data_IF_825556798834
#
_entry.id   IF_825556798834
#
_cell.length_a   1.000
_cell.length_b   1.000
_cell.length_c   1.000
_cell.angle_alpha   90.00
_cell.angle_beta   90.00
_cell.angle_gamma   90.00
#
_symmetry.space_group_name_H-M   'P 1'
#
loop_
_entity.id
_entity.type
_entity.pdbx_description
1 polymer ?
#
# COMPACT_ATOMS: atom_id res chain seq x y z
N UNK A 1 32.88 4.10 6.36
CA UNK A 1 31.85 2.66 6.61
C UNK A 1 30.70 3.31 5.74
N UNK A 2 30.36 2.22 5.80
CA UNK A 2 28.39 2.28 4.52
C UNK A 2 27.56 2.20 5.49
N UNK A 3 26.20 3.44 4.93
CA UNK A 3 25.00 3.04 5.31
C UNK A 3 24.33 1.77 5.11
N UNK A 4 23.97 0.98 5.60
CA UNK A 4 23.19 0.01 5.31
C UNK A 4 21.42 0.22 5.59
N UNK A 5 20.44 0.20 4.67
CA UNK A 5 19.15 0.31 5.12
C UNK A 5 19.00 -1.68 5.57
N UNK A 6 18.37 -1.68 6.73
CA UNK A 6 17.96 -2.87 6.87
C UNK A 6 16.23 -3.23 6.29
N UNK A 7 16.38 -4.29 5.36
CA UNK A 7 15.25 -4.82 4.18
C UNK A 7 14.75 -6.15 5.06
N UNK A 8 15.22 -6.47 6.14
CA UNK A 8 14.27 -7.35 6.70
C UNK A 8 12.76 -7.77 7.04
N UNK A 9 12.10 -8.57 7.17
CA UNK A 9 10.69 -8.78 6.93
C UNK A 9 9.83 -7.81 6.13
N UNK A 10 10.37 -7.14 4.77
CA UNK A 10 9.74 -6.27 4.52
C UNK A 10 9.52 -7.55 2.78
N UNK A 11 8.53 -7.03 2.54
CA UNK A 11 8.14 -8.44 1.36
C UNK A 11 8.79 -7.95 -0.05
N UNK A 12 9.17 -8.96 -0.52
CA UNK A 12 10.03 -8.62 -2.13
C UNK A 12 9.28 -9.02 -2.64
N UNK A 13 9.06 -8.32 -4.17
CA UNK A 13 7.73 -7.80 -4.93
C UNK A 13 8.91 -8.86 -6.51
N UNK A 14 7.72 -9.22 -7.22
CA UNK A 14 8.83 -9.48 -8.48
C UNK A 14 8.54 -8.23 -9.87
N UNK A 15 9.68 -7.89 -9.99
CA UNK A 15 9.66 -7.31 -11.54
C UNK A 15 10.63 -7.08 -12.11
N UNK A 16 10.23 -7.46 -13.42
CA UNK A 16 10.52 -7.42 -14.69
C UNK A 16 12.12 -8.67 -14.53
N UNK A 17 11.05 -9.58 -14.14
CA UNK A 17 12.29 -11.06 -13.65
C UNK A 17 12.77 -10.83 -12.28
N UNK A 18 13.28 -10.08 -11.74
CA UNK A 18 14.15 -9.62 -10.36
C UNK A 18 13.21 -9.33 -8.94
N UNK A 19 13.90 -9.92 -8.22
CA UNK A 19 13.79 -9.50 -6.85
C UNK A 19 13.63 -7.90 -6.48
N UNK A 20 12.69 -7.19 -6.11
CA UNK A 20 12.91 -5.75 -5.38
C UNK A 20 11.98 -5.85 -4.40
N UNK A 21 12.53 -4.89 -3.33
CA UNK A 21 11.92 -4.30 -2.26
C UNK A 21 10.91 -2.84 -2.49
N UNK A 22 10.01 -2.23 -2.68
CA UNK A 22 10.07 -1.14 -2.48
C UNK A 22 9.65 -0.16 -1.60
N UNK A 23 10.22 1.31 -2.60
CA UNK A 23 10.23 2.49 -1.43
C UNK A 23 9.11 2.58 -0.84
N UNK A 24 7.90 2.98 -1.69
CA UNK A 24 6.64 2.78 -1.15
C UNK A 24 5.70 2.22 -1.10
N UNK A 25 4.37 2.38 -0.24
CA UNK A 25 3.03 1.16 -0.79
C UNK A 25 2.87 1.22 -2.12
N UNK A 26 2.93 0.32 -3.05
CA UNK A 26 1.96 -0.35 -4.18
C UNK A 26 0.65 -0.20 -4.63
N UNK A 27 0.17 0.30 -5.52
CA UNK A 27 -1.26 0.80 -5.70
C UNK A 27 -2.03 -0.78 -5.55
N UNK A 28 -3.31 -0.77 -5.33
CA UNK A 28 -4.86 -1.94 -5.06
C UNK A 28 -4.81 -2.43 -6.22
N UNK A 29 -3.92 -2.91 -7.21
CA UNK A 29 -4.70 -3.15 -8.76
C UNK A 29 -5.62 -4.77 -8.38
N UNK A 30 -6.87 -3.98 -7.78
CA UNK A 30 -7.80 -5.47 -8.10
C UNK A 30 -8.15 -6.17 -7.20
N UNK A 31 -7.71 -6.01 -5.82
CA UNK A 31 -8.51 -6.96 -4.82
C UNK A 31 -8.25 -5.81 -3.26
N UNK A 32 -9.03 -4.78 -2.95
CA UNK A 32 -8.77 -3.75 -1.81
C UNK A 32 -9.38 -4.75 -0.91
N UNK A 33 -8.97 -5.87 -0.57
CA UNK A 33 -9.09 -6.73 1.07
C UNK A 33 -8.18 -6.02 2.07
N UNK A 34 -8.47 -4.67 2.28
CA UNK A 34 -7.66 -4.94 3.87
C UNK A 34 -8.05 -5.47 4.58
N UNK A 35 -7.36 -6.69 4.61
CA UNK A 35 -7.20 -7.69 6.17
C UNK A 35 -7.79 -7.39 7.06
N UNK A 36 -9.00 -7.26 7.85
CA UNK A 36 -8.96 -7.31 9.12
C UNK A 36 -8.18 -8.59 10.23
N UNK A 37 -6.59 -8.92 10.51
CA UNK A 37 -6.45 -9.60 10.99
C UNK A 37 -4.77 -10.23 11.07
N UNK A 38 -4.49 -11.38 11.57
CA UNK A 38 -3.24 -11.81 11.18
C UNK A 38 -2.75 -12.39 9.68
N UNK A 39 -2.43 -11.58 8.77
CA UNK A 39 -2.14 -11.59 7.47
C UNK A 39 -1.95 -10.15 6.92
N UNK A 40 -1.59 -8.75 7.42
CA UNK A 40 -1.75 -7.75 6.61
C UNK A 40 -0.40 -6.95 6.97
N UNK A 41 -0.18 -5.71 6.33
CA UNK A 41 0.86 -4.59 6.61
C UNK A 41 0.68 -4.25 8.09
N UNK A 42 1.78 -4.06 8.78
CA UNK A 42 1.24 -3.50 10.09
C UNK A 42 1.06 -2.07 9.86
N UNK A 43 1.33 -2.04 9.06
CA UNK A 43 1.01 0.00 8.77
C UNK A 43 -0.10 0.42 7.66
N UNK A 44 -0.10 -0.07 6.45
CA UNK A 44 -1.02 -0.03 6.13
C UNK A 44 -2.25 -0.45 5.40
N UNK A 45 -2.10 -1.92 6.08
CA UNK A 45 -3.13 -3.42 6.41
C UNK A 45 -3.27 -3.57 4.87
N UNK A 46 -2.43 -3.65 4.24
CA UNK A 46 -1.87 -4.26 2.80
C UNK A 46 -1.72 -5.87 2.76
N UNK A 47 -2.48 -6.68 2.78
CA UNK A 47 -2.27 -8.05 2.64
C UNK A 47 -1.05 -8.94 2.14
N UNK A 48 0.00 -9.49 3.26
CA UNK A 48 1.20 -9.94 2.86
C UNK A 48 0.85 -11.57 2.53
N UNK A 49 1.79 -11.93 1.28
CA UNK A 49 2.04 -13.05 0.73
C UNK A 49 2.60 -14.28 1.66
N UNK A 50 3.04 -13.77 2.84
CA UNK A 50 3.72 -14.75 3.84
C UNK A 50 3.79 -13.91 5.32
N UNK A 51 2.75 -13.79 6.21
CA UNK A 51 2.74 -12.87 7.06
C UNK A 51 3.96 -13.22 8.40
N UNK A 52 3.53 -14.73 8.58
CA UNK A 52 4.73 -15.44 9.37
C UNK A 52 6.21 -14.89 9.07
N UNK A 53 6.66 -14.55 7.63
CA UNK A 53 7.85 -14.16 7.28
C UNK A 53 8.22 -12.94 7.30
N UNK A 54 7.01 -11.90 6.80
CA UNK A 54 6.67 -10.57 6.13
C UNK A 54 5.74 -10.07 7.31
N UNK A 55 6.66 -8.56 7.68
CA UNK A 55 5.05 -7.78 8.03
C UNK A 55 5.06 -6.36 8.11
N UNK A 56 5.62 -6.21 6.62
CA UNK A 56 5.87 -4.76 5.39
C UNK A 56 5.69 -5.12 4.63
N UNK A 57 4.59 -4.25 3.67
CA UNK A 57 5.03 -4.39 2.68
C UNK A 57 5.87 -3.13 1.92
N UNK A 58 6.45 -2.24 2.48
CA UNK A 58 7.48 -1.77 1.75
C UNK A 58 8.28 -0.90 2.81
N UNK A 59 9.12 -0.47 2.06
CA UNK A 59 10.24 0.41 3.51
C UNK A 59 10.15 1.43 3.95
N UNK A 60 8.97 2.72 3.26
CA UNK A 60 8.38 3.80 3.79
C UNK A 60 6.90 3.12 5.43
N UNK A 61 6.59 1.86 5.08
CA UNK A 61 5.85 1.09 6.60
C UNK A 61 6.75 0.35 7.00
N UNK A 62 7.93 0.16 6.95
CA UNK A 62 8.89 -0.34 7.88
C UNK A 62 9.40 0.81 9.03
N UNK A 63 9.49 1.92 8.21
CA UNK A 63 10.25 2.89 8.60
C UNK A 63 9.36 3.64 9.40
N UNK A 64 7.84 3.94 9.05
CA UNK A 64 6.83 4.45 9.83
C UNK A 64 6.75 3.38 11.01
N UNK A 65 6.64 2.16 10.75
CA UNK A 65 5.96 1.61 11.95
C UNK A 65 7.41 1.35 13.45
N UNK A 66 8.35 2.01 12.94
CA UNK A 66 9.55 2.37 13.32
C UNK A 66 9.34 3.68 14.60
N UNK A 67 9.27 4.59 13.32
CA UNK A 67 9.51 5.96 13.86
C UNK A 67 7.80 6.07 14.76
N UNK A 68 6.75 5.31 14.34
CA UNK A 68 5.48 5.51 15.50
C UNK A 68 6.14 4.56 16.81
N UNK A 69 6.35 3.82 17.18
CA UNK A 69 7.02 3.30 18.00
C UNK A 69 8.11 4.21 18.95
N UNK A 70 9.34 4.96 18.41
CA UNK A 70 9.86 6.11 19.06
C UNK A 70 8.85 6.97 19.80
N UNK A 71 7.28 7.30 19.18
CA UNK A 71 6.84 8.41 19.97
C UNK A 71 5.93 7.73 21.31
N UNK A 72 6.09 6.26 21.62
CA UNK A 72 5.51 6.04 22.50
C UNK A 72 6.35 5.77 23.71
N UNK A 73 7.85 5.80 23.47
CA UNK A 73 8.92 5.45 24.56
C UNK A 73 9.46 6.89 25.11
N UNK A 74 8.39 8.06 24.40
CA UNK A 74 8.80 9.63 25.29
C UNK A 74 7.71 10.25 26.17
N UNK A 75 7.48 9.81 27.43
CA UNK A 75 6.77 10.17 28.31
C UNK A 75 6.99 12.53 28.25
N UNK A 76 5.88 12.51 29.15
CA UNK A 76 4.73 13.19 29.18
C UNK A 76 4.55 14.99 28.72
N UNK A 77 3.52 14.91 28.24
CA UNK A 77 2.74 16.63 27.81
C UNK A 77 3.39 17.45 27.77
N UNK A 78 3.48 17.89 26.47
CA UNK A 78 3.29 19.43 26.05
C UNK A 78 2.49 19.79 25.37
N UNK A 79 1.04 20.11 26.23
CA UNK A 79 0.05 21.14 25.37
C UNK A 79 0.91 22.27 25.09
N UNK A 80 0.58 22.00 23.35
CA UNK A 80 0.83 23.52 22.72
C UNK A 80 -0.21 23.22 21.46
N UNK A 81 -1.32 23.64 20.98
CA UNK A 81 -2.54 23.35 20.14
C UNK A 81 -1.75 23.88 19.22
N UNK A 82 -2.32 23.89 18.43
CA UNK A 82 -2.96 25.00 17.12
C UNK A 82 -3.88 24.15 16.18
N UNK A 83 -5.07 24.83 16.03
CA UNK A 83 -6.21 24.45 15.60
C UNK A 83 -6.21 23.57 14.24
N UNK A 84 -7.42 22.63 14.57
CA UNK A 84 -8.32 21.86 13.29
C UNK A 84 -8.73 23.06 12.26
N UNK A 85 -8.64 22.40 11.39
CA UNK A 85 -9.53 23.07 10.29
C UNK A 85 -9.66 21.87 9.03
N UNK A 86 -10.42 20.79 9.42
CA UNK A 86 -11.03 20.10 8.71
C UNK A 86 -11.90 20.72 7.80
N UNK A 87 -11.07 20.77 6.40
CA UNK A 87 -12.60 21.61 5.22
C UNK A 87 -12.24 19.91 4.43
N UNK A 88 -13.44 19.44 4.77
CA UNK A 88 -14.04 18.55 3.44
C UNK A 88 -13.76 19.05 2.14
N UNK A 89 -12.66 18.75 1.57
CA UNK A 89 -13.05 19.11 -0.21
C UNK A 89 -13.92 17.71 -0.71
N UNK A 90 -14.90 17.81 -0.96
CA UNK A 90 -16.14 16.92 -1.98
C UNK A 90 -15.67 16.29 -2.65
N UNK A 91 -16.17 15.20 -3.40
CA UNK A 91 -15.80 14.59 -4.01
C UNK A 91 -16.49 15.14 -5.29
N UNK A 92 -15.22 15.08 -6.48
CA UNK A 92 -16.13 15.47 -7.96
C UNK A 92 -16.84 14.10 -8.06
N UNK A 93 -17.95 14.10 -8.10
CA UNK A 93 -18.82 12.84 -8.70
C UNK A 93 -18.80 13.77 -10.01
N UNK A 94 -18.31 13.31 -10.75
CA UNK A 94 -18.57 13.36 -12.46
C UNK A 94 -18.51 12.36 -12.97
N UNK A 95 -19.48 11.45 -13.12
CA UNK A 95 -19.60 10.40 -14.06
C UNK A 95 -19.39 10.86 -15.54
N UNK A 96 -17.57 10.10 -15.94
CA UNK A 96 -17.44 10.31 -16.97
C UNK A 96 -17.27 8.69 -17.02
N UNK A 97 -17.47 7.28 -16.96
CA UNK A 97 -17.54 6.03 -17.23
C UNK A 97 -17.05 6.07 -19.29
N UNK A 98 -15.80 6.01 -19.28
CA UNK A 98 -15.68 6.22 -21.05
C UNK A 98 -16.10 4.66 -21.01
N UNK A 99 -17.10 4.31 -21.21
CA UNK A 99 -17.73 3.22 -21.66
C UNK A 99 -16.69 2.66 -22.80
N UNK A 100 -15.48 1.81 -22.73
CA UNK A 100 -14.98 0.88 -23.90
C UNK A 100 -16.09 -0.04 -23.89
N UNK A 101 -16.77 0.59 -25.35
CA UNK A 101 -17.39 -0.34 -26.01
C UNK A 101 -16.81 -1.67 -26.05
N UNK A 102 -17.12 -2.96 -26.08
CA UNK A 102 -16.45 -4.54 -25.74
C UNK A 102 -15.96 -4.29 -26.94
N UNK A 103 -15.34 -4.59 -27.67
CA UNK A 103 -15.13 -5.20 -29.19
C UNK A 103 -16.18 -6.96 -29.42
N UNK A 104 -16.83 -6.18 -30.10
CA UNK A 104 -18.58 -7.30 -29.91
C UNK A 104 -17.57 -9.26 -29.64
N UNK A 105 -18.40 -9.70 -29.86
CA UNK A 105 -17.99 -11.09 -29.73
C UNK A 105 -17.55 -11.15 -31.00
N UNK A 106 -16.13 -11.96 -31.22
CA UNK A 106 -15.52 -12.65 -32.02
C UNK A 106 -15.87 -13.46 -32.74
N UNK A 107 -16.46 -13.19 -33.82
CA UNK A 107 -17.28 -13.93 -34.68
C UNK A 107 -16.02 -15.37 -35.27
N UNK A 108 -15.97 -16.35 -35.21
CA UNK A 108 -14.59 -16.86 -36.55
C UNK A 108 -15.44 -16.86 -37.84
N UNK A 109 -13.97 -16.30 -38.57
CA UNK A 109 -14.19 -16.30 -40.11
C UNK A 109 -14.79 -17.92 -40.51
N UNK A 110 -15.74 -17.84 -41.64
CA UNK A 110 -16.18 -18.73 -42.31
C UNK A 110 -14.72 -19.91 -42.99
N UNK A 111 -14.65 -21.21 -42.80
CA UNK A 111 -14.31 -21.87 -43.43
C UNK A 111 -14.72 -22.29 -45.05
N UNK A 112 -13.80 -21.12 -45.99
CA UNK A 112 -13.83 -21.35 -47.34
C UNK A 112 -12.37 -22.43 -47.48
#
# INVERSE_FOLDING_TARGET
>A
MENHIDCAKIQPYKCNKKWVVSLTPLPHNGSGSLIEGDGACNVCKRKLTDPDRFRFCSIACKVQAIAGKRSLIRHPASEVGTSEKREGVEQPENQRGRKRNRKGVPHRAPLF
#
